data_IF_290310455625
#
_entry.id   IF_290310455625
#
_cell.length_a   1.000
_cell.length_b   1.000
_cell.length_c   1.000
_cell.angle_alpha   90.00
_cell.angle_beta   90.00
_cell.angle_gamma   90.00
#
_symmetry.space_group_name_H-M   'P 1'
#
loop_
_entity.id
_entity.type
_entity.pdbx_description
1 polymer ?
#
# COMPACT_ATOMS: atom_id res chain seq x y z
N UNK A 1 4.33 9.81 -14.16
CA UNK A 1 4.93 10.67 -13.15
C UNK A 1 4.66 10.71 -11.85
N UNK A 2 4.65 11.33 -11.10
CA UNK A 2 4.31 11.89 -9.46
C UNK A 2 2.84 13.03 -10.08
N UNK A 3 2.59 13.16 -11.20
CA UNK A 3 2.18 14.70 -11.16
C UNK A 3 0.84 13.65 -11.65
N UNK A 4 0.79 12.64 -11.98
CA UNK A 4 -0.35 11.54 -12.67
C UNK A 4 -1.07 11.04 -11.24
N UNK A 5 0.28 10.83 -10.74
CA UNK A 5 -0.39 9.99 -9.09
C UNK A 5 -0.97 11.14 -8.13
N UNK A 6 -0.60 12.07 -7.97
CA UNK A 6 -1.26 13.56 -7.71
C UNK A 6 -2.72 13.58 -8.20
N UNK A 7 -2.89 13.65 -9.40
CA UNK A 7 -4.15 13.98 -9.88
C UNK A 7 -4.94 12.31 -9.68
N UNK A 8 -4.41 11.05 -9.47
CA UNK A 8 -5.24 10.04 -8.43
C UNK A 8 -5.77 10.04 -7.78
N UNK A 9 -5.16 10.78 -6.74
CA UNK A 9 -5.35 10.43 -5.56
C UNK A 9 -5.85 12.03 -4.95
N UNK A 10 -6.44 12.84 -6.16
CA UNK A 10 -6.58 13.99 -5.71
C UNK A 10 -8.39 13.87 -4.92
N UNK A 11 -8.76 14.76 -3.58
CA UNK A 11 -9.83 14.57 -2.88
C UNK A 11 -10.98 14.38 -3.80
N UNK A 12 -11.07 15.93 -4.95
CA UNK A 12 -11.92 15.93 -5.51
C UNK A 12 -12.22 14.79 -6.19
N UNK A 13 -11.86 13.16 -6.35
CA UNK A 13 -12.11 12.22 -7.16
C UNK A 13 -12.89 11.42 -6.57
N UNK A 14 -12.99 11.40 -4.85
CA UNK A 14 -13.56 10.58 -4.24
C UNK A 14 -14.50 11.06 -3.27
N UNK A 15 -15.50 10.45 -3.08
CA UNK A 15 -17.01 10.90 -2.01
C UNK A 15 -16.23 10.31 -0.57
N UNK A 16 -16.74 10.90 0.21
CA UNK A 16 -16.90 10.37 2.09
C UNK A 16 -17.79 8.81 1.75
N UNK A 17 -18.12 8.21 1.23
CA UNK A 17 -18.86 7.02 1.47
C UNK A 17 -18.01 5.62 1.38
N UNK A 18 -18.37 4.77 2.27
CA UNK A 18 -17.49 3.69 2.18
C UNK A 18 -16.47 3.33 1.12
N UNK A 19 -17.52 3.03 0.21
CA UNK A 19 -16.88 2.54 -1.42
C UNK A 19 -15.56 3.40 -1.92
N UNK A 20 -15.34 4.22 -2.09
CA UNK A 20 -14.92 5.59 -2.51
C UNK A 20 -13.66 5.93 -1.23
N UNK A 21 -13.61 5.71 0.05
CA UNK A 21 -13.18 5.87 0.93
C UNK A 21 -12.26 4.98 0.47
N UNK A 22 -12.87 3.62 0.48
CA UNK A 22 -11.68 2.26 0.71
C UNK A 22 -11.13 2.02 -0.75
N UNK A 23 -11.63 2.38 -1.68
CA UNK A 23 -10.90 2.41 -3.37
C UNK A 23 -9.82 3.04 -3.40
N UNK A 24 -9.57 4.83 -2.86
CA UNK A 24 -8.76 5.69 -2.47
C UNK A 24 -7.44 5.17 -1.76
N UNK A 25 -8.19 4.90 -0.56
CA UNK A 25 -6.87 3.96 0.17
C UNK A 25 -6.28 2.78 -0.19
N UNK A 26 -6.63 1.85 -0.77
CA UNK A 26 -6.49 0.63 -1.63
C UNK A 26 -5.04 1.64 -2.49
N UNK A 27 -5.26 2.62 -3.51
CA UNK A 27 -4.55 2.79 -4.56
C UNK A 27 -3.98 3.50 -3.73
N UNK A 28 -4.15 4.74 -2.74
CA UNK A 28 -3.22 5.15 -2.18
C UNK A 28 -1.70 4.22 -1.18
N UNK A 29 -2.47 2.78 -0.58
CA UNK A 29 -1.61 1.91 0.10
C UNK A 29 -0.66 1.52 -0.97
N UNK A 30 -1.37 0.79 -2.04
CA UNK A 30 0.17 0.67 -3.28
C UNK A 30 1.06 1.69 -3.63
N UNK A 31 0.56 2.87 -3.81
CA UNK A 31 1.54 3.61 -4.17
C UNK A 31 2.46 4.00 -3.43
N UNK A 32 2.07 4.46 -1.69
CA UNK A 32 3.08 4.56 -0.51
C UNK A 32 3.74 3.29 -0.52
N UNK A 33 3.61 2.00 -0.67
CA UNK A 33 4.09 0.62 -0.13
C UNK A 33 4.65 -0.33 -0.96
N UNK A 34 4.24 -0.41 -2.18
CA UNK A 34 4.64 -0.71 -3.19
C UNK A 34 4.34 -2.61 -3.14
N UNK A 35 3.44 -2.89 -2.22
CA UNK A 35 3.20 -3.71 -2.05
C UNK A 35 2.17 -4.67 -3.23
N UNK A 36 2.76 -6.38 -2.79
CA UNK A 36 1.71 -7.01 -4.08
C UNK A 36 0.36 -6.99 -3.92
N UNK A 37 -0.55 -7.17 -4.87
CA UNK A 37 -1.99 -7.39 -4.85
C UNK A 37 -2.46 -8.62 -3.75
N UNK A 38 -1.51 -9.53 -4.07
CA UNK A 38 -1.95 -10.56 -2.50
C UNK A 38 -1.86 -10.48 -1.32
N UNK A 39 -0.53 -9.39 -1.07
CA UNK A 39 -0.40 -9.52 0.12
C UNK A 39 -1.05 -8.39 0.16
N UNK A 40 -1.64 -7.46 -0.43
CA UNK A 40 -2.60 -6.53 -0.01
C UNK A 40 -4.24 -7.02 0.46
N UNK A 41 -4.58 -7.87 -0.72
CA UNK A 41 -5.91 -8.60 -0.09
C UNK A 41 -5.69 -9.32 1.27
N UNK A 42 -4.61 -10.03 2.16
CA UNK A 42 -4.54 -10.55 2.79
C UNK A 42 -4.06 -9.34 3.98
N UNK A 43 -4.14 -8.43 4.20
CA UNK A 43 -3.67 -7.48 5.48
C UNK A 43 -4.92 -7.40 6.41
N UNK A 44 -4.26 -7.46 7.67
CA UNK A 44 -5.38 -7.74 8.27
C UNK A 44 -4.48 -6.56 9.38
N UNK A 45 -6.07 -5.87 10.10
CA UNK A 45 -6.12 -4.54 10.87
C UNK A 45 -4.98 -4.42 12.03
N UNK A 46 -4.99 -5.54 12.35
CA UNK A 46 -3.74 -5.74 13.29
C UNK A 46 -2.23 -5.65 12.72
N UNK A 47 -2.09 -5.56 11.26
CA UNK A 47 -1.05 -5.75 10.48
C UNK A 47 -0.63 -4.15 10.51
N UNK A 48 -1.39 -3.63 10.72
CA UNK A 48 -1.18 -1.86 10.93
C UNK A 48 -0.40 -1.27 12.33
N UNK A 49 0.87 -0.93 12.54
CA UNK A 49 1.45 -0.68 13.45
C UNK A 49 1.20 1.41 13.61
N UNK A 50 0.26 2.10 14.23
CA UNK A 50 -0.16 3.67 14.25
C UNK A 50 1.06 3.81 14.41
N UNK A 51 1.73 3.29 15.58
CA UNK A 51 2.75 4.48 17.34
C UNK A 51 4.03 3.75 15.74
N UNK A 52 4.55 3.48 15.62
CA UNK A 52 5.57 3.41 14.77
C UNK A 52 5.19 3.44 13.19
N UNK A 53 4.39 3.81 13.20
CA UNK A 53 3.86 4.07 11.63
C UNK A 53 4.65 2.88 10.64
N UNK A 54 4.42 2.11 10.46
CA UNK A 54 4.77 0.39 9.28
C UNK A 54 3.26 -0.10 9.69
N UNK A 55 3.69 -1.22 8.77
CA UNK A 55 2.55 -2.52 8.25
C UNK A 55 3.28 -3.53 8.22
N UNK A 56 3.13 -4.59 8.88
CA UNK A 56 3.75 -5.97 8.89
C UNK A 56 2.64 -6.70 6.98
N UNK A 57 3.63 -6.73 6.34
CA UNK A 57 3.14 -7.59 5.02
C UNK A 57 3.80 -9.17 5.14
N UNK A 58 2.62 -9.95 4.47
CA UNK A 58 3.50 -11.36 4.49
C UNK A 58 3.06 -11.72 3.44
N UNK A 59 4.53 -12.48 2.61
CA UNK A 59 4.52 -12.67 1.00
C UNK A 59 4.52 -13.78 1.44
N UNK A 60 4.94 -14.55 -0.24
CA UNK A 60 5.07 -16.30 -0.19
C UNK A 60 6.00 -17.01 0.64
N UNK A 61 5.29 -18.40 1.12
CA UNK A 61 6.19 -19.14 2.33
C UNK A 61 5.84 -18.73 3.49
N UNK A 62 4.90 -17.61 3.45
CA UNK A 62 4.71 -16.71 5.23
C UNK A 62 5.96 -15.98 5.50
N UNK A 63 6.51 -15.66 4.44
CA UNK A 63 7.51 -14.20 4.89
C UNK A 63 6.84 -12.81 5.25
N UNK A 64 7.31 -13.13 6.58
CA UNK A 64 7.55 -11.46 6.53
C UNK A 64 8.03 -10.06 6.48
N UNK A 65 7.48 -9.32 6.41
CA UNK A 65 8.83 -7.63 6.12
C UNK A 65 8.02 -6.75 6.62
N UNK A 66 8.51 -5.77 7.33
CA UNK A 66 7.60 -4.17 7.70
C UNK A 66 8.04 -3.41 6.92
N UNK A 67 7.37 -2.73 6.36
CA UNK A 67 7.21 -1.37 5.54
C UNK A 67 6.28 -0.27 5.93
N UNK A 68 7.93 0.91 6.11
CA UNK A 68 7.49 2.05 6.55
C UNK A 68 6.33 2.49 5.74
N UNK A 69 5.33 3.42 6.54
CA UNK A 69 4.20 4.43 6.32
C UNK A 69 4.54 5.84 6.55
N UNK A 70 4.03 6.57 5.45
CA UNK A 70 4.17 7.99 5.56
C UNK A 70 3.17 8.31 6.04
N UNK A 71 2.70 10.34 6.87
CA UNK A 71 1.83 10.58 7.39
C UNK A 71 0.78 10.78 6.58
N UNK A 72 0.95 10.52 5.33
CA UNK A 72 -0.21 11.10 4.33
C UNK A 72 -1.44 9.20 4.41
N UNK A 73 -0.52 8.67 4.17
CA UNK A 73 -0.95 6.92 4.24
C UNK A 73 -1.50 6.71 5.52
N UNK A 74 -0.80 6.82 6.91
CA UNK A 74 -1.81 6.83 8.16
C UNK A 74 -2.99 7.59 8.05
N UNK A 75 -3.04 8.95 7.82
CA UNK A 75 -4.28 9.71 8.10
C UNK A 75 -5.48 9.06 6.62
N UNK A 76 -5.21 8.21 6.29
CA UNK A 76 -6.05 7.58 4.78
C UNK A 76 -6.57 6.47 5.28
N UNK A 77 -5.77 5.48 6.35
CA UNK A 77 -5.94 4.24 6.79
C UNK A 77 -6.95 4.10 8.04
N UNK A 78 -6.36 5.94 8.82
CA UNK A 78 -7.24 6.32 9.88
C UNK A 78 -8.56 6.03 9.84
N UNK A 79 -9.13 7.10 8.52
CA UNK A 79 -10.10 7.80 7.56
C UNK A 79 -10.70 6.01 7.49
N UNK A 80 -10.31 5.21 6.67
CA UNK A 80 -10.94 4.31 6.39
C UNK A 80 -11.43 3.29 7.20
N UNK A 81 -10.24 3.35 8.87
CA UNK A 81 -10.71 2.45 9.56
C UNK A 81 -11.83 3.05 10.50
N UNK A 82 -12.10 4.05 10.73
CA UNK A 82 -13.43 5.32 10.88
C UNK A 82 -14.94 4.44 9.55
N UNK A 83 -14.63 4.09 8.84
CA UNK A 83 -15.67 3.73 7.81
C UNK A 83 -15.98 2.57 8.15
N UNK A 84 -14.87 1.68 7.80
CA UNK A 84 -15.00 0.55 7.97
C UNK A 84 -15.57 -0.18 9.32
N UNK A 85 -15.73 0.29 10.74
CA UNK A 85 -16.45 0.49 11.90
C UNK A 85 -17.82 0.11 11.60
N UNK A 86 -18.31 1.14 10.54
CA UNK A 86 -19.99 1.06 10.53
C UNK A 86 -20.03 -0.36 9.91
N UNK A 87 -19.30 -1.17 9.52
CA UNK A 87 -19.71 -2.79 9.41
C UNK A 87 -19.50 -3.50 10.68
N UNK A 88 -20.51 -4.51 11.12
CA UNK A 88 -20.39 -5.14 11.92
C UNK A 88 -19.57 -6.72 11.23
N UNK A 89 -18.51 -6.61 11.31
CA UNK A 89 -17.92 -7.51 10.26
C UNK A 89 -17.59 -8.32 11.07
N UNK A 90 -17.49 -10.10 11.34
CA UNK A 90 -16.40 -10.81 11.74
C UNK A 90 -15.14 -11.30 11.34
N UNK A 91 -14.93 -10.44 10.59
CA UNK A 91 -13.38 -10.71 9.68
C UNK A 91 -12.75 -9.88 10.27
N UNK A 92 -11.06 -10.13 10.31
CA UNK A 92 -10.03 -9.22 10.80
C UNK A 92 -9.38 -8.47 9.68
N UNK A 93 -9.90 -8.69 8.30
CA UNK A 93 -9.39 -8.54 7.02
C UNK A 93 -9.52 -7.08 7.32
N UNK A 94 -8.10 -6.28 6.38
CA UNK A 94 -8.36 -4.70 6.68
C UNK A 94 -8.91 -4.25 5.47
N UNK A 95 -9.46 -4.93 4.35
CA UNK A 95 -10.25 -3.88 3.31
C UNK A 95 -11.62 -4.99 3.62
N UNK A 96 -13.04 -4.84 3.05
CA UNK A 96 -13.66 -5.40 2.47
C UNK A 96 -14.28 -4.92 1.79
N UNK A 97 -15.29 -5.97 0.94
CA UNK A 97 -16.49 -5.78 0.08
C UNK A 97 -17.28 -4.56 0.30
N UNK A 98 -18.29 -4.27 -0.38
CA UNK A 98 -19.19 -3.65 0.28
C UNK A 98 -20.24 -4.21 0.77
N UNK A 99 -20.47 -5.17 0.85
CA UNK A 99 -20.69 -6.28 1.70
C UNK A 99 -20.40 -6.29 2.97
N UNK A 100 -19.00 -5.86 3.35
CA UNK A 100 -18.41 -6.35 5.12
C UNK A 100 -17.65 -7.29 4.93
N UNK A 101 -17.93 -7.65 3.88
CA UNK A 101 -17.15 -8.94 3.44
C UNK A 101 -15.82 -9.21 3.39
N UNK A 102 -14.39 -10.66 3.47
CA UNK A 102 -12.97 -10.45 2.84
C UNK A 102 -13.14 -9.89 1.60
N UNK A 103 -12.53 -8.95 1.12
CA UNK A 103 -11.67 -8.42 -0.33
C UNK A 103 -10.82 -9.82 -0.96
N UNK A 104 -11.09 -9.72 -1.89
CA UNK A 104 -10.21 -10.76 -3.14
C UNK A 104 -9.73 -10.00 -4.28
N UNK A 105 -8.37 -11.27 -4.63
CA UNK A 105 -7.53 -10.21 -5.85
C UNK A 105 -8.42 -9.57 -6.89
N UNK A 106 -9.16 -10.10 -7.27
CA UNK A 106 -9.67 -10.02 -8.50
C UNK A 106 -10.66 -8.54 -8.64
N UNK A 107 -11.24 -8.20 -7.08
CA UNK A 107 -11.50 -6.99 -6.95
C UNK A 107 -10.86 -5.51 -6.54
N UNK A 108 -9.72 -6.09 -6.15
CA UNK A 108 -8.61 -5.31 -5.94
C UNK A 108 -8.17 -4.70 -7.27
N UNK A 109 -8.30 -6.09 -8.26
CA UNK A 109 -7.43 -5.59 -9.23
C UNK A 109 -8.24 -4.51 -10.46
N UNK A 110 -9.89 -5.25 -10.17
CA UNK A 110 -10.83 -3.67 -10.73
C UNK A 110 -10.69 -2.49 -10.33
N UNK A 111 -10.60 -2.43 -9.06
CA UNK A 111 -10.80 -1.38 -8.01
C UNK A 111 -9.66 -0.33 -9.09
N UNK A 112 -8.11 -0.70 -9.09
CA UNK A 112 -6.99 -0.29 -9.03
C UNK A 112 -7.25 0.28 -10.60
N UNK A 113 -7.62 -0.57 -11.02
CA UNK A 113 -8.05 -0.92 -13.03
C UNK A 113 -8.59 0.79 -13.05
N UNK A 114 -9.78 0.40 -12.81
CA UNK A 114 -10.84 1.45 -12.80
C UNK A 114 -10.39 2.79 -12.22
N UNK A 115 -9.93 2.66 -11.27
CA UNK A 115 -9.36 4.06 -10.80
C UNK A 115 -8.06 4.69 -11.78
N UNK A 116 -7.15 4.06 -11.87
CA UNK A 116 -6.20 4.77 -12.92
C UNK A 116 -6.71 5.20 -14.06
N UNK A 117 -8.21 4.12 -14.75
CA UNK A 117 -8.71 4.82 -16.18
C UNK A 117 -8.90 6.35 -16.27
N UNK A 118 -9.22 6.61 -14.94
CA UNK A 118 -9.58 7.79 -15.18
C UNK A 118 -8.27 8.96 -15.01
N UNK A 119 -7.50 8.49 -14.97
CA UNK A 119 -6.44 9.39 -15.40
C UNK A 119 -5.12 9.35 -16.48
N UNK A 120 -5.37 7.62 -16.91
CA UNK A 120 -4.30 6.76 -17.74
C UNK A 120 -5.30 5.99 -18.83
N UNK A 121 -4.65 7.08 -19.97
CA UNK A 121 -5.45 7.01 -21.43
C UNK A 121 -5.03 5.41 -22.34
N UNK A 122 -3.48 5.23 -22.17
CA UNK A 122 -2.97 4.51 -23.34
C UNK A 122 -2.06 3.47 -22.36
N UNK A 123 -2.17 3.12 -21.03
CA UNK A 123 -1.00 2.18 -20.64
C UNK A 123 -2.19 0.99 -19.83
N UNK A 124 -0.95 -0.03 -19.34
CA UNK A 124 -1.42 -0.85 -18.53
C UNK A 124 -1.67 -0.52 -17.05
N UNK A 125 -3.17 -0.93 -16.49
CA UNK A 125 -4.08 -0.67 -15.42
C UNK A 125 -3.67 -1.12 -14.52
N UNK A 126 -2.92 -1.50 -13.51
CA UNK A 126 -2.70 -2.29 -12.93
C UNK A 126 -2.20 -2.28 -11.48
N UNK A 127 -2.38 -3.36 -10.44
CA UNK A 127 -1.53 -3.33 -9.27
C UNK A 127 0.03 -3.21 -9.80
N UNK A 128 0.55 -3.95 -10.63
CA UNK A 128 2.23 -4.12 -10.79
C UNK A 128 2.80 -3.03 -11.24
N UNK A 129 1.72 -1.58 -11.88
CA UNK A 129 2.22 -0.81 -12.65
C UNK A 129 2.14 0.07 -11.43
N UNK A 130 1.45 0.41 -10.29
CA UNK A 130 1.56 1.30 -8.66
C UNK A 130 3.28 0.60 -8.41
N UNK A 131 3.34 -0.50 -8.32
CA UNK A 131 4.52 -1.11 -7.15
C UNK A 131 5.60 -0.74 -8.24
N UNK A 132 5.38 -0.88 -9.65
CA UNK A 132 6.48 -0.42 -10.74
C UNK A 132 6.91 1.37 -10.56
N UNK A 133 6.11 1.71 -10.61
CA UNK A 133 6.20 3.10 -9.92
C UNK A 133 6.60 3.44 -8.72
N UNK A 134 6.13 3.17 -8.05
CA UNK A 134 6.79 3.22 -6.41
C UNK A 134 8.39 2.92 -6.37
N UNK A 135 8.47 1.35 -7.08
CA UNK A 135 10.01 1.33 -7.37
C UNK A 135 11.14 2.86 -7.88
N UNK A 136 10.44 2.54 -9.10
CA UNK A 136 11.00 3.83 -10.19
C UNK A 136 11.31 5.31 -9.16
N UNK A 137 10.18 5.63 -8.81
CA UNK A 137 10.27 7.06 -7.85
C UNK A 137 11.08 7.08 -6.72
N UNK A 138 11.14 5.78 -6.27
CA UNK A 138 12.66 5.44 -5.06
C UNK A 138 13.88 5.80 -5.35
N UNK A 139 14.15 4.73 -6.77
CA UNK A 139 15.55 4.75 -7.67
C UNK A 139 15.62 6.24 -8.04
N UNK A 140 14.78 6.75 -8.50
CA UNK A 140 15.02 8.10 -9.36
C UNK A 140 15.32 9.47 -8.31
N UNK A 141 14.57 9.31 -6.84
CA UNK A 141 14.98 10.01 -5.71
C UNK A 141 16.23 9.86 -5.06
N UNK A 142 17.02 8.78 -5.72
CA UNK A 142 18.60 8.24 -5.02
C UNK A 142 18.61 7.48 -3.92
N UNK A 143 17.60 6.59 -3.81
CA UNK A 143 17.12 5.16 -2.90
C UNK A 143 18.37 4.45 -3.56
N UNK A 144 18.49 3.31 -2.78
CA UNK A 144 19.91 2.13 -3.06
C UNK A 144 18.92 1.23 -3.77
N UNK A 145 19.48 0.35 -4.55
CA UNK A 145 18.72 -0.62 -5.48
C UNK A 145 18.53 -1.59 -4.28
N UNK A 146 19.13 -2.01 -3.31
CA UNK A 146 19.25 -3.23 -2.30
C UNK A 146 18.52 -2.48 -1.33
N UNK A 147 18.07 -1.71 -1.13
CA UNK A 147 16.87 -1.36 -0.15
C UNK A 147 15.48 -1.28 -0.92
N UNK A 148 15.46 -0.52 -2.23
CA UNK A 148 13.98 -0.91 -2.68
C UNK A 148 13.51 -2.35 -2.90
N UNK A 149 14.74 -3.21 -3.02
CA UNK A 149 14.39 -4.63 -3.17
C UNK A 149 13.94 -5.03 -2.25
N UNK A 150 14.18 -4.72 -0.60
CA UNK A 150 13.93 -5.34 0.61
C UNK A 150 12.86 -4.35 0.93
N UNK A 151 12.49 -3.18 0.51
CA UNK A 151 11.17 -2.96 0.50
C UNK A 151 9.80 -3.91 0.05
N UNK A 152 9.94 -4.13 -1.36
CA UNK A 152 9.46 -4.76 -2.44
C UNK A 152 9.28 -6.46 -1.82
N UNK A 153 10.22 -6.57 -0.78
CA UNK A 153 10.18 -8.19 -0.96
C UNK A 153 11.09 -9.33 -1.64
N UNK A 154 12.24 -8.50 -2.36
CA UNK A 154 12.37 -9.30 -3.60
C UNK A 154 14.01 -10.16 -3.07
N UNK A 155 13.85 -10.25 -1.73
CA UNK A 155 14.91 -10.60 -1.01
C UNK A 155 15.23 -12.17 -1.67
N UNK A 156 16.48 -12.73 -2.13
CA UNK A 156 16.17 -14.47 -2.01
C UNK A 156 16.16 -15.35 -0.53
N UNK A 157 15.89 -16.62 -1.01
CA UNK A 157 15.60 -17.44 -0.03
C UNK A 157 16.09 -18.21 1.25
N UNK A 158 17.60 -17.50 1.02
CA UNK A 158 18.76 -17.67 1.99
C UNK A 158 18.68 -17.21 3.33
N UNK A 159 17.78 -15.98 3.10
CA UNK A 159 18.12 -14.88 4.46
C UNK A 159 16.50 -15.46 5.12
N UNK A 160 16.44 -15.77 6.33
CA UNK A 160 15.71 -15.56 7.49
C UNK A 160 16.02 -13.81 7.97
N UNK A 161 15.44 -12.98 7.20
CA UNK A 161 15.65 -11.59 8.18
C UNK A 161 15.12 -11.63 9.07
N UNK A 162 15.65 -11.26 10.13
CA UNK A 162 15.29 -10.45 11.47
C UNK A 162 14.79 -8.83 11.43
N UNK A 163 13.76 -8.58 11.26
CA UNK A 163 13.55 -7.04 11.22
C UNK A 163 13.98 -6.95 12.83
N UNK A 164 14.90 -5.91 13.09
CA UNK A 164 15.39 -5.28 14.19
C UNK A 164 14.94 -3.92 14.22
N UNK A 165 15.12 -3.25 15.95
CA UNK A 165 14.28 -2.02 15.66
C UNK A 165 15.52 -0.63 14.76
N UNK A 166 16.91 -1.39 14.58
CA UNK A 166 18.04 -0.54 13.76
C UNK A 166 17.37 -0.49 12.25
N UNK A 167 17.10 -1.98 11.96
CA UNK A 167 16.67 -2.36 10.56
C UNK A 167 15.87 -1.37 10.38
N UNK A 168 14.48 -1.57 11.04
CA UNK A 168 13.16 -0.63 10.51
C UNK A 168 13.61 1.12 10.40
N UNK A 169 14.16 1.60 11.32
CA UNK A 169 14.52 2.89 11.84
C UNK A 169 15.40 3.24 10.08
N UNK A 170 16.11 2.71 9.30
CA UNK A 170 17.09 2.52 8.49
C UNK A 170 16.32 2.53 7.10
N UNK A 171 15.04 1.36 7.47
CA UNK A 171 14.04 1.31 5.74
C UNK A 171 13.30 2.94 6.28
N UNK A 172 12.65 3.16 7.15
CA UNK A 172 12.04 4.55 6.91
C UNK A 172 13.04 5.49 6.80
N UNK A 173 13.85 5.96 7.28
CA UNK A 173 14.52 6.51 6.76
C UNK A 173 14.96 7.23 5.45
N UNK A 174 15.47 5.36 4.52
CA UNK A 174 15.53 5.67 3.32
C UNK A 174 14.15 6.37 2.53
N UNK A 175 13.04 5.51 3.49
CA UNK A 175 11.67 5.74 2.54
C UNK A 175 11.40 7.36 2.93
N UNK A 176 11.66 7.92 3.50
CA UNK A 176 11.62 9.31 4.04
C UNK A 176 12.19 10.36 2.82
N UNK A 177 13.54 9.76 2.69
CA UNK A 177 14.14 10.60 2.13
C UNK A 177 14.05 10.63 0.29
N UNK A 178 13.48 9.55 0.08
CA UNK A 178 13.12 9.17 -1.53
C UNK A 178 12.00 9.03 -1.96
N UNK A 179 10.99 8.65 -1.21
CA UNK A 179 9.80 8.86 -1.72
C UNK A 179 8.94 10.04 -1.63
N UNK A 180 8.05 10.24 -3.13
CA UNK A 180 8.07 11.61 -3.32
C UNK A 180 6.09 12.15 -2.99
N UNK A 181 5.65 11.25 -1.88
CA UNK A 181 4.83 11.48 -0.86
C UNK A 181 5.29 11.49 0.44
N UNK A 182 6.54 10.61 0.88
CA UNK A 182 6.88 10.95 1.98
C UNK A 182 6.73 12.09 2.91
#
# INVERSE_FOLDING_TARGET
GVDKMNLLLDDNNFTDEYPSVRDRTIVSLFYATGIRLSELSNLKVQDIDFYNQNIKVTGKRNKERIVPLNQSIVKDLKHYLEKRAEFQSITDTLFLTDKGEKIYNKMVYRIVNKQMSSVLTNKKKSPHVLRHTFATHMLDAGADLNSVKELLGHISIAATQVYTHNTIEKLKKVYKQAHPRA
#
